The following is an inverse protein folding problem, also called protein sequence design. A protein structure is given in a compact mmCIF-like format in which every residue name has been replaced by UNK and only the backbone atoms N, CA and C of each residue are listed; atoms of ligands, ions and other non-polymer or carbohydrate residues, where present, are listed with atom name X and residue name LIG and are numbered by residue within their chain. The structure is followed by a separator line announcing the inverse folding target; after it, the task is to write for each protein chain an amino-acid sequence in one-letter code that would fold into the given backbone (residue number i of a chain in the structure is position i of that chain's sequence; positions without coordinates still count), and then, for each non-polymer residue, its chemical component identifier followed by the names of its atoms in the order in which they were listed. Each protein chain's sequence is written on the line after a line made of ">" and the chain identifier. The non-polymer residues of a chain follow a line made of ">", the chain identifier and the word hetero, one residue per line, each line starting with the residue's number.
data_IF_618740972015
#
_entry.id   IF_618740972015
#
_cell.length_a   1.000
_cell.length_b   1.000
_cell.length_c   1.000
_cell.angle_alpha   90.00
_cell.angle_beta   90.00
_cell.angle_gamma   90.00
#
_symmetry.space_group_name_H-M   'P 1'
#
loop_
_entity.id
_entity.type
_entity.pdbx_description
1 polymer ?
#
# COMPACT_ATOMS: atom_id res chain seq x y z
N UNK A 1 -53.49 -30.28 -42.66
CA UNK A 1 -53.32 -30.92 -44.30
C UNK A 1 -52.13 -30.86 -44.70
N UNK A 2 -51.76 -32.03 -44.87
CA UNK A 2 -50.55 -32.46 -45.43
C UNK A 2 -49.41 -32.38 -44.91
N UNK A 3 -48.06 -33.28 -44.55
CA UNK A 3 -47.52 -34.22 -44.62
C UNK A 3 -46.20 -33.84 -46.00
N UNK A 4 -45.00 -33.58 -44.91
CA UNK A 4 -44.45 -34.20 -44.75
C UNK A 4 -42.97 -34.57 -46.08
N UNK A 5 -41.51 -34.83 -46.08
CA UNK A 5 -40.85 -35.43 -45.30
C UNK A 5 -39.34 -35.02 -45.00
N UNK A 6 -38.07 -35.36 -43.97
CA UNK A 6 -36.61 -35.90 -43.61
C UNK A 6 -36.22 -35.11 -44.05
N UNK A 7 -35.12 -35.15 -42.94
CA UNK A 7 -33.59 -34.53 -42.85
C UNK A 7 -32.73 -35.43 -42.08
N UNK A 8 -32.45 -36.64 -41.82
CA UNK A 8 -31.57 -37.32 -40.81
C UNK A 8 -30.22 -36.93 -41.29
N UNK A 9 -30.07 -36.53 -39.96
CA UNK A 9 -28.31 -35.96 -39.90
C UNK A 9 -27.71 -36.64 -38.31
N UNK A 10 -26.52 -36.55 -37.75
CA UNK A 10 -25.95 -38.11 -37.29
C UNK A 10 -25.79 -37.57 -35.72
N UNK A 11 -26.03 -38.93 -34.73
CA UNK A 11 -26.01 -38.83 -33.09
C UNK A 11 -24.48 -37.43 -33.21
N UNK A 12 -24.62 -36.80 -32.11
CA UNK A 12 -23.23 -35.87 -32.08
C UNK A 12 -23.27 -36.60 -29.96
N UNK A 13 -22.00 -37.87 -30.24
CA UNK A 13 -21.54 -38.26 -29.35
C UNK A 13 -20.82 -37.49 -28.31
N UNK A 14 -21.91 -37.51 -27.07
CA UNK A 14 -21.09 -36.74 -25.44
C UNK A 14 -20.60 -37.47 -25.13
N UNK A 15 -19.26 -36.24 -25.33
CA UNK A 15 -17.85 -36.15 -24.47
C UNK A 15 -18.06 -35.66 -23.33
N UNK A 16 -17.81 -36.67 -22.17
CA UNK A 16 -17.88 -35.92 -21.11
C UNK A 16 -16.82 -35.11 -20.82
N UNK A 17 -17.22 -34.58 -20.18
CA UNK A 17 -16.63 -33.05 -19.57
C UNK A 17 -15.90 -33.48 -17.86
N UNK A 18 -14.58 -34.13 -18.10
CA UNK A 18 -14.01 -34.94 -17.05
C UNK A 18 -13.62 -33.49 -15.97
N UNK A 19 -14.01 -33.35 -15.10
CA UNK A 19 -13.81 -32.28 -13.83
C UNK A 19 -12.30 -33.01 -13.20
N UNK A 20 -11.20 -32.34 -13.12
CA UNK A 20 -10.36 -32.79 -12.64
C UNK A 20 -10.44 -32.66 -11.25
N UNK A 21 -10.52 -33.54 -10.34
CA UNK A 21 -10.99 -34.27 -9.07
C UNK A 21 -9.55 -34.39 -8.72
N UNK A 22 -9.67 -33.34 -7.92
CA UNK A 22 -8.12 -33.23 -6.80
C UNK A 22 -8.97 -33.53 -5.95
N UNK A 23 -8.04 -35.04 -5.96
CA UNK A 23 -8.31 -35.58 -4.46
C UNK A 23 -7.34 -35.10 -3.25
N UNK A 24 -8.57 -34.07 -2.32
CA UNK A 24 -7.69 -33.52 -1.13
C UNK A 24 -8.32 -34.63 -0.17
N UNK A 25 -6.94 -35.56 -0.03
CA UNK A 25 -7.15 -36.02 0.84
C UNK A 25 -6.60 -35.50 2.66
N UNK A 26 -7.61 -35.20 3.23
CA UNK A 26 -7.48 -34.36 4.68
C UNK A 26 -6.93 -35.23 5.56
N UNK A 27 -5.94 -35.66 6.01
CA UNK A 27 -5.18 -36.54 7.54
C UNK A 27 -5.09 -35.37 8.34
N UNK A 28 -6.16 -35.69 9.16
CA UNK A 28 -6.05 -34.60 10.88
C UNK A 28 -4.49 -35.29 11.13
N UNK A 29 -3.20 -34.48 11.13
CA UNK A 29 -2.05 -35.35 12.20
C UNK A 29 -0.95 -34.33 11.44
N UNK A 30 -0.13 -33.87 12.38
CA UNK A 30 0.89 -32.74 12.31
C UNK A 30 1.11 -33.02 10.17
N UNK A 31 0.95 -32.20 9.60
CA UNK A 31 1.41 -31.94 8.03
C UNK A 31 2.69 -32.27 7.76
N UNK A 32 3.00 -33.22 7.10
CA UNK A 32 4.62 -33.30 7.16
C UNK A 32 4.57 -31.90 6.26
N UNK A 33 5.75 -31.79 6.10
CA UNK A 33 6.08 -30.17 5.11
C UNK A 33 6.11 -30.67 3.51
N UNK A 34 5.52 -29.58 2.62
CA UNK A 34 5.79 -29.58 0.95
C UNK A 34 6.51 -30.18 0.88
N UNK A 35 6.41 -30.90 -0.46
CA UNK A 35 8.07 -30.80 -1.00
C UNK A 35 8.94 -29.81 -1.62
N UNK A 36 8.09 -28.79 -1.98
CA UNK A 36 8.91 -27.56 -2.36
C UNK A 36 10.36 -27.35 -1.27
N UNK A 37 9.62 -27.53 0.17
CA UNK A 37 10.40 -27.35 1.45
C UNK A 37 11.55 -28.87 1.67
N UNK A 38 11.05 -29.82 1.23
CA UNK A 38 11.63 -31.03 1.29
C UNK A 38 12.89 -30.91 0.31
N UNK A 39 13.14 -30.46 -1.44
CA UNK A 39 13.47 -30.70 -1.69
C UNK A 39 15.02 -29.56 -1.38
N UNK A 40 14.76 -28.38 -0.86
CA UNK A 40 15.75 -27.27 -0.69
C UNK A 40 16.70 -27.95 0.80
N UNK A 41 16.63 -28.67 1.82
CA UNK A 41 17.47 -28.88 2.30
C UNK A 41 18.83 -29.48 2.39
N UNK A 42 18.84 -29.85 1.53
CA UNK A 42 20.63 -30.06 0.93
C UNK A 42 21.15 -29.26 -0.12
N UNK A 43 20.26 -27.79 -0.61
CA UNK A 43 21.12 -26.99 -1.29
C UNK A 43 22.63 -25.27 -0.39
N UNK A 44 23.48 -25.53 -1.02
CA UNK A 44 24.31 -24.86 -0.17
C UNK A 44 23.90 -23.41 -0.70
N UNK A 45 24.01 -23.01 0.26
CA UNK A 45 23.03 -21.39 0.31
C UNK A 45 24.58 -20.87 0.47
N UNK A 46 24.74 -19.49 -0.63
CA UNK A 46 25.96 -18.29 -0.21
C UNK A 46 25.84 -17.97 1.06
N UNK A 47 26.93 -17.24 1.94
CA UNK A 47 27.23 -16.83 2.87
C UNK A 47 26.46 -15.14 2.81
N UNK A 48 26.82 -14.39 1.23
CA UNK A 48 26.03 -13.23 0.80
C UNK A 48 24.44 -13.37 0.56
N UNK A 49 24.06 -12.66 0.95
CA UNK A 49 22.60 -11.87 0.65
C UNK A 49 22.84 -12.00 -0.70
N UNK A 50 21.61 -12.02 -1.47
CA UNK A 50 21.31 -11.14 -2.83
C UNK A 50 21.75 -9.92 -3.02
N UNK A 51 21.40 -9.56 -4.39
CA UNK A 51 22.25 -8.06 -4.09
C UNK A 51 20.46 -7.13 -4.23
N UNK A 52 19.53 -7.88 -4.03
CA UNK A 52 18.39 -7.40 -4.26
C UNK A 52 18.13 -6.44 -2.51
N UNK A 53 18.42 -7.71 -1.96
CA UNK A 53 18.68 -7.66 -0.14
C UNK A 53 19.85 -7.39 0.55
N UNK A 54 21.41 -6.83 -0.10
CA UNK A 54 22.07 -6.20 0.17
C UNK A 54 21.74 -4.43 0.91
N UNK A 55 22.01 -4.49 2.37
CA UNK A 55 22.25 -3.32 2.92
C UNK A 55 21.20 -3.31 3.88
N UNK A 56 20.23 -4.15 3.84
CA UNK A 56 18.87 -4.61 4.18
C UNK A 56 18.95 -5.50 5.48
N UNK A 57 18.12 -5.27 6.35
CA UNK A 57 18.14 -6.32 7.76
C UNK A 57 16.89 -7.59 7.25
N UNK A 58 17.12 -8.92 8.16
CA UNK A 58 16.10 -9.80 7.71
C UNK A 58 14.69 -9.48 8.90
N UNK A 59 14.28 -9.77 8.80
CA UNK A 59 13.27 -9.35 9.97
C UNK A 59 13.27 -9.83 11.04
N UNK A 60 12.69 -9.16 12.06
CA UNK A 60 12.65 -9.60 13.35
C UNK A 60 11.25 -10.18 13.89
N UNK A 61 11.32 -10.32 15.43
CA UNK A 61 9.67 -10.66 15.84
C UNK A 61 9.02 -11.62 15.78
N UNK A 62 9.47 -13.03 14.54
CA UNK A 62 8.93 -13.76 14.44
C UNK A 62 8.81 -14.96 14.88
N UNK A 63 10.33 -15.22 15.84
CA UNK A 63 10.49 -16.50 16.74
C UNK A 63 9.62 -16.41 17.74
N UNK A 64 8.08 -16.66 18.02
CA UNK A 64 7.37 -16.81 18.81
C UNK A 64 6.84 -18.04 19.09
N UNK A 65 6.66 -18.55 20.53
CA UNK A 65 6.56 -19.45 20.87
C UNK A 65 5.24 -19.46 22.07
N UNK A 66 4.55 -20.48 22.28
CA UNK A 66 3.77 -20.37 23.55
C UNK A 66 4.18 -21.09 24.53
N UNK A 67 3.72 -21.29 25.49
CA UNK A 67 4.15 -21.69 27.12
C UNK A 67 4.76 -23.68 27.01
N UNK A 68 4.02 -23.82 25.66
CA UNK A 68 4.16 -25.26 25.25
C UNK A 68 5.12 -25.49 24.42
N UNK A 69 5.72 -24.44 24.14
CA UNK A 69 6.73 -24.40 22.95
C UNK A 69 6.51 -24.78 21.28
N UNK A 70 5.15 -24.49 20.90
CA UNK A 70 4.34 -23.97 20.25
C UNK A 70 4.71 -23.10 19.39
N UNK A 71 4.87 -22.96 18.05
CA UNK A 71 5.43 -21.93 17.17
C UNK A 71 3.86 -21.02 17.35
N UNK A 72 3.78 -20.01 17.50
CA UNK A 72 2.73 -18.71 17.48
C UNK A 72 2.85 -18.29 16.23
N UNK A 73 1.80 -18.34 14.80
CA UNK A 73 1.88 -17.29 13.82
C UNK A 73 1.92 -15.73 14.39
N UNK A 74 2.80 -15.11 13.32
CA UNK A 74 2.86 -13.67 13.18
C UNK A 74 2.50 -13.12 11.87
N UNK A 75 2.83 -12.02 11.69
CA UNK A 75 2.68 -10.70 10.51
C UNK A 75 4.28 -11.16 10.39
N UNK A 76 5.13 -10.63 11.23
CA UNK A 76 6.72 -11.03 10.97
C UNK A 76 7.04 -12.36 10.38
N UNK A 77 6.51 -13.67 10.60
CA UNK A 77 7.18 -14.75 10.31
C UNK A 77 6.61 -14.51 8.81
N UNK A 78 5.39 -13.72 8.47
CA UNK A 78 5.31 -13.95 6.86
C UNK A 78 6.59 -13.07 6.35
N UNK A 79 6.09 -11.89 6.65
CA UNK A 79 7.84 -10.84 6.31
C UNK A 79 8.77 -11.51 6.12
N UNK A 80 9.15 -12.72 6.97
CA UNK A 80 10.58 -13.12 7.08
C UNK A 80 10.83 -14.27 5.51
N UNK A 81 9.00 -14.99 5.31
CA UNK A 81 9.23 -15.80 4.03
C UNK A 81 9.13 -14.79 2.93
N UNK A 82 8.37 -13.55 3.10
CA UNK A 82 8.42 -13.07 1.56
C UNK A 82 9.96 -11.91 1.67
N UNK A 83 10.18 -11.98 2.95
CA UNK A 83 11.97 -10.71 2.75
C UNK A 83 12.73 -11.86 2.10
N UNK A 84 12.65 -13.41 1.43
CA UNK A 84 13.71 -14.22 1.30
C UNK A 84 13.54 -14.51 -0.47
N UNK A 85 11.50 -14.43 -0.30
CA UNK A 85 11.07 -14.52 -1.87
C UNK A 85 11.00 -13.72 -2.52
N UNK A 86 11.34 -12.44 -1.83
CA UNK A 86 11.32 -11.15 -2.74
C UNK A 86 12.89 -11.25 -3.91
N UNK A 87 13.43 -12.04 -2.99
CA UNK A 87 14.75 -12.08 -4.43
C UNK A 87 14.89 -13.23 -5.36
N UNK A 88 13.25 -14.01 -5.21
CA UNK A 88 12.88 -15.11 -6.62
C UNK A 88 13.62 -14.23 -7.94
N UNK A 89 14.10 -15.09 -8.80
CA UNK A 89 14.44 -14.76 -10.09
C UNK A 89 16.08 -13.89 -10.22
N UNK A 90 16.83 -13.62 -8.85
CA UNK A 90 17.90 -13.52 -8.66
C UNK A 90 18.84 -14.94 -8.17
N UNK A 91 17.84 -15.70 -7.02
CA UNK A 91 18.49 -16.91 -6.61
C UNK A 91 17.20 -18.07 -6.94
N UNK A 92 17.44 -19.31 -7.26
CA UNK A 92 16.41 -20.46 -7.18
C UNK A 92 15.04 -19.91 -6.12
N UNK A 93 13.78 -20.88 -6.20
CA UNK A 93 13.03 -21.35 -5.43
C UNK A 93 13.87 -21.72 -4.32
N UNK A 94 14.38 -22.37 -4.70
CA UNK A 94 14.87 -23.95 -3.63
C UNK A 94 15.92 -22.92 -2.62
N UNK A 95 17.08 -22.39 -3.56
CA UNK A 95 18.03 -21.35 -2.53
C UNK A 95 17.21 -20.63 -1.83
N UNK A 96 16.44 -19.89 -1.96
CA UNK A 96 15.54 -18.99 -0.94
C UNK A 96 14.97 -19.90 0.28
N UNK A 97 14.03 -21.23 -0.22
CA UNK A 97 13.25 -21.58 0.78
C UNK A 97 14.85 -22.31 1.99
N UNK A 98 15.95 -22.50 1.46
CA UNK A 98 17.02 -23.07 2.08
C UNK A 98 17.68 -21.82 3.64
N UNK A 99 17.53 -20.61 2.69
CA UNK A 99 17.87 -19.54 3.49
C UNK A 99 16.96 -19.56 4.19
N UNK A 100 15.72 -19.43 4.32
CA UNK A 100 14.59 -19.75 5.26
C UNK A 100 14.64 -20.63 5.71
N UNK A 101 15.07 -21.53 5.47
CA UNK A 101 15.26 -22.83 6.66
C UNK A 101 16.34 -22.55 7.65
N UNK A 102 17.39 -22.08 7.03
CA UNK A 102 18.35 -21.54 7.77
C UNK A 102 18.14 -20.69 8.99
N UNK A 103 17.46 -19.42 8.54
CA UNK A 103 16.88 -18.75 9.60
C UNK A 103 15.79 -19.09 10.84
N UNK A 104 15.06 -19.75 10.29
CA UNK A 104 14.28 -20.98 10.95
C UNK A 104 14.72 -21.54 12.05
N UNK A 105 16.40 -21.89 12.00
CA UNK A 105 17.17 -23.26 12.72
C UNK A 105 17.24 -22.65 14.18
N UNK A 106 17.15 -21.01 14.35
CA UNK A 106 16.91 -20.74 15.96
C UNK A 106 15.99 -21.37 16.62
N UNK A 107 14.68 -21.78 16.05
CA UNK A 107 13.75 -22.35 17.02
C UNK A 107 13.79 -23.95 17.31
N UNK A 108 13.49 -24.55 18.40
CA UNK A 108 12.95 -25.44 18.97
C UNK A 108 12.10 -26.23 18.54
N UNK A 109 12.39 -27.61 18.61
CA UNK A 109 10.95 -28.34 17.99
C UNK A 109 10.06 -28.04 19.40
N UNK A 110 8.93 -28.44 19.37
CA UNK A 110 8.36 -28.68 17.79
C UNK A 110 7.72 -27.07 16.71
N UNK A 111 8.41 -26.09 17.48
CA UNK A 111 7.99 -24.79 17.00
C UNK A 111 8.87 -25.12 15.54
N UNK A 112 9.91 -25.02 15.59
CA UNK A 112 10.58 -25.32 13.88
C UNK A 112 9.81 -26.21 13.15
N UNK A 113 9.32 -27.14 13.15
CA UNK A 113 9.24 -28.69 12.31
C UNK A 113 7.73 -27.46 12.03
N UNK A 114 6.69 -27.02 12.83
CA UNK A 114 5.80 -26.29 12.72
C UNK A 114 5.40 -24.81 11.70
N UNK A 115 7.10 -24.12 12.01
CA UNK A 115 7.13 -23.45 11.06
C UNK A 115 7.73 -23.63 9.92
N UNK A 116 8.22 -24.42 9.43
CA UNK A 116 8.37 -25.36 8.38
C UNK A 116 7.47 -26.09 7.72
N UNK A 117 6.22 -26.69 8.47
CA UNK A 117 5.13 -26.61 7.83
C UNK A 117 4.50 -25.51 7.42
N UNK A 118 4.37 -24.42 8.14
CA UNK A 118 3.74 -23.38 7.69
C UNK A 118 4.43 -22.67 6.29
N UNK A 119 5.64 -22.79 6.15
CA UNK A 119 6.61 -22.27 5.42
C UNK A 119 5.53 -23.04 4.05
N UNK A 120 5.55 -24.51 4.03
CA UNK A 120 4.86 -25.18 3.11
C UNK A 120 3.83 -25.08 2.29
N UNK A 121 3.21 -24.72 3.48
CA UNK A 121 1.82 -24.40 3.24
C UNK A 121 1.58 -22.80 2.58
N UNK A 122 2.18 -21.84 2.77
CA UNK A 122 2.41 -20.95 2.27
C UNK A 122 2.92 -20.81 1.05
N UNK A 123 3.48 -21.86 0.62
CA UNK A 123 4.05 -21.28 -1.19
C UNK A 123 3.27 -22.20 -1.38
N UNK A 124 2.30 -23.24 -1.15
CA UNK A 124 1.40 -23.91 -2.13
C UNK A 124 0.30 -22.84 -1.94
N UNK A 125 0.05 -22.20 -1.36
CA UNK A 125 -0.94 -20.76 -1.69
C UNK A 125 -0.23 -19.73 -2.16
N UNK A 126 0.84 -19.49 -2.49
CA UNK A 126 0.86 -18.73 -3.65
C UNK A 126 0.90 -19.22 -5.30
N UNK A 127 1.56 -20.66 -5.06
CA UNK A 127 1.15 -21.01 -6.92
C UNK A 127 -0.40 -21.23 -7.00
N UNK A 128 -1.55 -21.57 -5.82
CA UNK A 128 -2.77 -21.72 -6.42
C UNK A 128 -3.17 -19.97 -6.43
N UNK A 129 -2.26 -19.06 -6.12
CA UNK A 129 -3.13 -17.51 -6.69
C UNK A 129 -2.18 -17.63 -7.97
N UNK A 130 -1.37 -17.98 -7.88
CA UNK A 130 -0.76 -17.65 -9.36
C UNK A 130 -1.34 -18.41 -10.33
N UNK A 131 -1.96 -19.31 -10.25
CA UNK A 131 -3.13 -19.94 -11.04
C UNK A 131 -4.16 -19.62 -11.39
N UNK A 132 -5.09 -19.11 -10.04
CA UNK A 132 -6.10 -18.21 -10.20
C UNK A 132 -5.93 -17.07 -10.96
N UNK A 133 -4.79 -16.26 -10.35
CA UNK A 133 -4.74 -14.68 -11.40
C UNK A 133 -4.36 -15.18 -13.03
N UNK A 134 -3.83 -16.37 -12.99
CA UNK A 134 -3.44 -16.86 -14.92
C UNK A 134 -4.81 -17.15 -15.07
N UNK A 135 -5.93 -17.35 -14.55
CA UNK A 135 -7.11 -17.54 -15.01
C UNK A 135 -7.61 -16.93 -15.68
N UNK A 136 -7.77 -15.53 -14.70
CA UNK A 136 -8.85 -14.24 -15.26
C UNK A 136 -8.54 -13.44 -16.50
N UNK A 137 -7.17 -13.95 -17.30
CA UNK A 137 -7.07 -13.22 -18.74
C UNK A 137 -6.70 -12.11 -18.28
N UNK A 138 -6.30 -11.22 -19.73
CA UNK A 138 -5.34 -10.00 -19.92
C UNK A 138 -7.24 -8.93 -19.71
N UNK A 139 -8.59 -9.40 -19.94
CA UNK A 139 -9.46 -8.84 -19.88
C UNK A 139 -10.19 -8.49 -18.36
N UNK A 140 -10.03 -8.76 -17.25
CA UNK A 140 -10.87 -9.09 -16.45
C UNK A 140 -11.08 -7.26 -15.84
N UNK A 141 -12.41 -6.87 -15.69
CA UNK A 141 -12.71 -5.46 -15.58
C UNK A 141 -12.15 -4.83 -14.16
N UNK A 142 -12.12 -3.92 -14.12
CA UNK A 142 -11.30 -3.36 -12.85
C UNK A 142 -12.57 -2.35 -12.01
N UNK A 143 -13.73 -3.11 -12.48
CA UNK A 143 -14.93 -2.87 -11.39
C UNK A 143 -14.69 -3.30 -10.23
N UNK A 144 -15.68 -2.33 -9.10
CA UNK A 144 -15.77 -2.90 -7.56
C UNK A 144 -15.99 -4.31 -7.30
N UNK A 145 -17.17 -4.76 -8.01
CA UNK A 145 -17.67 -6.24 -8.35
C UNK A 145 -17.15 -7.32 -8.98
N UNK A 146 -15.99 -6.75 -9.62
CA UNK A 146 -15.36 -8.04 -9.93
C UNK A 146 -13.91 -8.18 -8.78
N UNK A 147 -13.35 -6.52 -8.51
CA UNK A 147 -12.08 -6.49 -7.57
C UNK A 147 -12.62 -7.53 -6.30
N UNK A 148 -14.22 -7.06 -5.86
CA UNK A 148 -14.53 -7.63 -4.65
C UNK A 148 -14.50 -9.32 -4.39
N UNK A 149 -14.92 -10.13 -5.79
CA UNK A 149 -14.80 -11.29 -6.28
C UNK A 149 -13.31 -11.73 -6.21
N UNK A 150 -12.73 -11.19 -6.74
CA UNK A 150 -11.06 -11.66 -6.89
C UNK A 150 -10.68 -11.57 -5.28
N UNK A 151 -11.02 -10.64 -4.64
CA UNK A 151 -10.58 -10.51 -3.41
C UNK A 151 -11.02 -11.87 -2.17
N UNK A 152 -12.00 -12.08 -2.36
CA UNK A 152 -12.98 -13.29 -2.07
C UNK A 152 -12.45 -14.69 -2.22
N UNK A 153 -12.17 -14.68 -3.68
CA UNK A 153 -11.20 -15.88 -4.44
C UNK A 153 -10.10 -16.36 -3.75
N UNK A 154 -8.82 -14.93 -3.54
CA UNK A 154 -7.98 -15.05 -2.83
C UNK A 154 -8.05 -15.48 -1.57
N UNK A 155 -8.99 -14.65 -0.74
CA UNK A 155 -9.07 -15.07 0.63
C UNK A 155 -9.78 -16.38 0.75
N UNK A 156 -10.56 -17.56 -0.01
CA UNK A 156 -11.19 -18.44 0.26
C UNK A 156 -10.00 -19.45 -0.50
N UNK A 157 -8.88 -18.56 -0.47
CA UNK A 157 -7.16 -19.83 -1.33
C UNK A 157 -6.26 -19.60 0.29
N UNK A 158 -6.48 -18.05 0.98
CA UNK A 158 -5.68 -18.53 2.38
C UNK A 158 -6.61 -19.27 2.73
N UNK A 159 -7.40 -19.32 3.12
CA UNK A 159 -8.30 -20.49 4.31
C UNK A 159 -8.12 -21.92 3.92
N UNK A 160 -7.90 -22.14 2.53
CA UNK A 160 -7.80 -23.83 2.31
C UNK A 160 -6.60 -24.29 2.78
N UNK A 161 -5.37 -23.63 2.39
CA UNK A 161 -4.04 -23.80 2.67
C UNK A 161 -3.54 -23.86 3.92
N UNK A 162 -3.82 -22.41 4.38
CA UNK A 162 -3.35 -22.28 5.78
C UNK A 162 -4.79 -22.03 6.74
N UNK A 163 -4.00 -23.01 8.19
CA UNK A 163 -4.87 -22.78 9.41
C UNK A 163 -5.80 -21.62 9.89
N UNK A 164 -6.81 -21.53 10.39
CA UNK A 164 -7.19 -19.73 10.81
C UNK A 164 -6.41 -18.84 11.41
N UNK A 165 -5.82 -19.89 12.34
CA UNK A 165 -4.89 -18.68 13.00
C UNK A 165 -3.59 -17.82 12.42
N UNK A 166 -3.48 -18.71 11.55
CA UNK A 166 -2.47 -18.58 10.77
C UNK A 166 -2.57 -17.43 10.03
N UNK A 167 -3.86 -17.66 9.18
CA UNK A 167 -4.31 -16.99 8.11
C UNK A 167 -4.56 -15.38 8.49
N UNK A 168 -5.61 -15.94 9.78
CA UNK A 168 -5.83 -14.15 10.21
C UNK A 168 -3.92 -13.45 10.91
N UNK A 169 -3.11 -14.39 11.30
CA UNK A 169 -2.01 -13.53 12.05
C UNK A 169 -0.80 -12.91 10.16
N UNK A 170 -1.34 -13.79 9.25
CA UNK A 170 -0.86 -13.25 8.13
C UNK A 170 -1.75 -12.00 7.34
N UNK A 171 -2.84 -12.09 7.37
CA UNK A 171 -3.59 -11.63 6.64
C UNK A 171 -4.29 -10.32 6.83
N UNK A 172 -4.61 -10.41 8.15
CA UNK A 172 -6.23 -9.55 8.90
C UNK A 172 -5.71 -8.31 8.16
N UNK A 173 -4.80 -8.09 8.36
CA UNK A 173 -4.71 -5.95 8.10
C UNK A 173 -5.04 -5.99 6.94
N UNK A 174 -3.84 -6.67 5.88
CA UNK A 174 -4.20 -6.65 4.45
C UNK A 174 -6.08 -6.91 3.95
N UNK A 175 -6.52 -8.25 4.77
CA UNK A 175 -7.68 -7.98 3.77
C UNK A 175 -8.63 -6.97 4.50
N UNK A 176 -8.25 -6.11 5.80
CA UNK A 176 -8.92 -4.82 6.43
C UNK A 176 -9.23 -4.04 5.23
N UNK A 177 -7.37 -3.33 4.97
CA UNK A 177 -7.34 -2.83 3.83
C UNK A 177 -7.88 -2.63 2.93
N UNK A 178 -8.07 -3.93 2.14
CA UNK A 178 -8.60 -4.24 0.91
C UNK A 178 -9.95 -4.50 0.91
N UNK A 179 -10.69 -4.67 1.83
CA UNK A 179 -12.20 -4.14 2.07
C UNK A 179 -12.37 -2.76 2.01
N UNK A 180 -11.67 -2.37 2.98
CA UNK A 180 -11.48 -0.85 2.69
C UNK A 180 -11.83 -0.01 1.56
N UNK A 181 -10.42 -0.46 0.15
CA UNK A 181 -10.81 -0.19 -0.51
C UNK A 181 -11.59 -0.13 -1.70
N UNK A 182 -12.25 -1.76 -1.38
CA UNK A 182 -13.14 -1.86 -2.36
C UNK A 182 -14.51 -0.93 -2.25
N UNK A 183 -14.51 -0.90 -0.60
CA UNK A 183 -16.28 0.18 0.13
C UNK A 183 -15.40 1.12 -0.17
N UNK A 184 -14.52 2.01 -0.35
CA UNK A 184 -14.36 3.45 -0.93
C UNK A 184 -14.16 3.77 -2.54
N UNK A 185 -14.05 2.62 -3.39
CA UNK A 185 -14.23 2.87 -4.54
C UNK A 185 -15.75 2.89 -4.98
N UNK A 186 -16.52 1.78 -3.82
CA UNK A 186 -18.40 2.01 -4.48
C UNK A 186 -18.86 3.26 -3.89
N UNK A 187 -18.36 3.61 -2.58
CA UNK A 187 -18.83 5.44 -2.36
C UNK A 187 -18.53 6.14 -3.38
N UNK A 188 -17.01 6.15 -3.66
CA UNK A 188 -16.84 7.39 -4.71
C UNK A 188 -17.45 6.92 -6.05
N UNK A 189 -17.96 5.85 -6.48
CA UNK A 189 -18.55 5.98 -8.02
C UNK A 189 -19.75 5.94 -7.39
N UNK A 190 -20.51 6.62 -6.90
CA UNK A 190 -21.89 6.29 -6.45
C UNK A 190 -22.77 7.61 -6.49
N UNK A 191 -23.29 7.71 -7.65
CA UNK A 191 -23.83 9.04 -8.46
C UNK A 191 -25.05 9.69 -7.59
N UNK A 192 -25.64 8.74 -6.60
CA UNK A 192 -26.90 8.79 -5.93
C UNK A 192 -26.27 9.40 -4.18
N UNK A 193 -24.98 9.34 -4.11
CA UNK A 193 -24.51 10.46 -2.90
C UNK A 193 -23.96 11.70 -3.15
N UNK A 194 -24.42 12.82 -1.96
CA UNK A 194 -23.76 14.21 -2.14
C UNK A 194 -22.46 13.71 -1.38
N UNK A 195 -21.32 14.85 -1.72
CA UNK A 195 -20.32 15.04 -1.70
C UNK A 195 -20.34 15.02 0.11
N UNK A 196 -21.39 15.44 0.69
CA UNK A 196 -20.66 15.51 2.11
C UNK A 196 -21.60 13.69 2.84
N UNK A 197 -22.32 13.36 2.08
CA UNK A 197 -23.03 11.82 1.89
C UNK A 197 -22.01 11.06 2.12
N UNK A 198 -21.08 11.09 0.86
CA UNK A 198 -19.83 10.45 0.56
C UNK A 198 -18.54 10.36 1.70
N UNK A 199 -18.27 11.93 2.58
CA UNK A 199 -17.18 12.24 3.34
C UNK A 199 -18.12 11.17 4.51
N UNK A 200 -19.43 11.00 5.21
CA UNK A 200 -19.57 10.67 5.99
C UNK A 200 -19.44 8.67 5.84
N UNK A 201 -19.97 8.07 4.82
CA UNK A 201 -19.97 7.28 4.17
C UNK A 201 -18.38 6.58 4.21
N UNK A 202 -17.46 7.21 4.09
CA UNK A 202 -15.95 7.32 4.55
C UNK A 202 -15.06 6.92 5.24
N UNK A 203 -15.89 8.27 6.35
CA UNK A 203 -15.46 7.96 7.68
C UNK A 203 -15.96 6.85 8.06
N UNK A 204 -16.91 6.29 7.99
CA UNK A 204 -17.85 4.62 8.62
C UNK A 204 -16.94 4.13 8.14
N UNK A 205 -16.45 3.90 6.57
CA UNK A 205 -16.07 2.33 6.14
C UNK A 205 -14.77 2.71 6.85
N UNK A 206 -13.83 4.00 7.24
CA UNK A 206 -12.56 3.47 7.75
C UNK A 206 -12.67 3.81 9.19
N UNK A 207 -14.02 3.61 9.90
CA UNK A 207 -14.04 2.95 11.68
C UNK A 207 -13.66 1.57 11.56
N UNK A 208 -13.87 0.60 10.42
CA UNK A 208 -13.58 -0.71 10.10
C UNK A 208 -12.22 -1.56 10.00
N UNK A 209 -11.54 -0.10 10.15
CA UNK A 209 -10.00 -0.29 9.92
C UNK A 209 -9.44 -0.90 11.60
N UNK A 210 -8.43 -1.68 11.51
CA UNK A 210 -7.38 -1.89 12.78
C UNK A 210 -7.19 -1.01 13.23
N UNK A 211 -7.17 -0.45 14.67
CA UNK A 211 -6.64 0.80 15.07
C UNK A 211 -5.19 1.38 14.52
N UNK A 212 -3.95 0.35 14.41
CA UNK A 212 -3.08 0.91 14.00
C UNK A 212 -3.11 1.31 12.50
N UNK A 213 -3.83 0.62 12.00
CA UNK A 213 -3.76 1.82 10.62
C UNK A 213 -4.36 2.67 10.98
N UNK A 214 -6.04 2.84 10.99
CA UNK A 214 -6.87 3.75 11.56
C UNK A 214 -5.75 5.16 12.15
N UNK A 215 -4.77 4.95 13.17
CA UNK A 215 -3.86 5.36 13.71
C UNK A 215 -3.20 6.81 12.30
N UNK A 216 -2.30 5.95 11.50
CA UNK A 216 -1.53 6.28 10.28
C UNK A 216 -2.20 6.78 9.66
N UNK A 217 -3.27 6.50 9.18
CA UNK A 217 -4.28 7.12 8.44
C UNK A 217 -4.16 8.77 8.61
N UNK A 218 -4.84 8.71 10.19
CA UNK A 218 -5.07 10.05 10.72
C UNK A 218 -4.06 11.05 11.05
N UNK A 219 -2.69 10.60 11.16
CA UNK A 219 -1.66 11.00 11.27
C UNK A 219 -1.14 11.61 9.57
N UNK A 220 -1.29 10.81 8.50
CA UNK A 220 -1.38 11.51 7.28
C UNK A 220 -1.90 12.06 7.01
N UNK A 221 -3.60 11.97 7.13
CA UNK A 221 -4.53 13.49 6.75
C UNK A 221 -4.23 14.84 8.02
N UNK A 222 -3.33 14.98 8.58
CA UNK A 222 -3.41 16.05 9.74
C UNK A 222 -2.95 16.79 8.84
N UNK A 223 -2.34 17.32 8.18
CA UNK A 223 -1.99 18.56 6.88
C UNK A 223 -3.06 18.98 5.96
N UNK A 224 -3.87 17.54 5.05
CA UNK A 224 -5.25 17.90 4.94
C UNK A 224 -6.36 18.54 5.34
N UNK A 225 -6.25 17.64 6.61
CA UNK A 225 -7.28 18.38 8.36
C UNK A 225 -7.01 19.95 8.47
N UNK A 226 -5.60 19.94 8.53
CA UNK A 226 -5.29 21.33 8.70
C UNK A 226 -5.44 22.55 7.74
N UNK A 227 -5.33 22.39 6.79
CA UNK A 227 -6.07 23.21 5.26
C UNK A 227 -6.96 23.31 5.24
N UNK A 228 -8.32 22.36 5.23
CA UNK A 228 -9.47 22.28 5.74
C UNK A 228 -9.46 23.59 6.39
N UNK A 229 -9.52 22.87 7.86
CA UNK A 229 -9.22 23.73 8.66
C UNK A 229 -9.25 25.45 8.77
N UNK A 230 -8.13 25.67 7.99
CA UNK A 230 -8.14 26.92 7.23
C UNK A 230 -8.72 27.58 6.75
N UNK A 231 -9.26 26.85 6.18
CA UNK A 231 -10.01 27.57 4.86
C UNK A 231 -11.62 28.06 5.37
N UNK A 232 -12.15 26.75 6.21
CA UNK A 232 -13.23 27.42 7.01
C UNK A 232 -13.32 27.71 8.18
N UNK A 233 -11.99 27.97 8.74
CA UNK A 233 -12.15 28.93 9.87
C UNK A 233 -11.34 30.26 9.13
N UNK A 234 -11.26 30.66 8.10
CA UNK A 234 -10.63 31.85 7.84
C UNK A 234 -11.21 33.17 8.08
N UNK A 235 -12.01 33.28 8.41
CA UNK A 235 -12.36 34.50 8.90
C UNK A 235 -12.88 34.47 10.21
N UNK A 236 -12.33 33.46 11.45
CA UNK A 236 -12.35 33.46 12.83
C UNK A 236 -10.62 32.52 13.11
N UNK A 237 -9.62 33.68 13.34
CA UNK A 237 -8.01 33.53 13.79
C UNK A 237 -7.97 32.78 15.13
N UNK A 238 -9.00 33.47 15.86
CA UNK A 238 -8.86 32.75 17.24
C UNK A 238 -9.85 31.28 17.14
N UNK A 239 -10.56 30.99 16.58
CA UNK A 239 -11.40 29.47 16.48
C UNK A 239 -9.95 28.64 15.87
N UNK A 240 -9.38 29.20 15.07
CA UNK A 240 -8.11 28.28 14.01
C UNK A 240 -7.40 28.20 15.12
N UNK A 241 -6.74 29.10 15.84
CA UNK A 241 -5.76 29.41 16.79
C UNK A 241 -6.35 28.19 18.16
N UNK A 242 -7.39 28.10 18.45
CA UNK A 242 -7.72 27.16 19.19
C UNK A 242 -7.41 25.77 18.81
N UNK A 243 -8.16 25.42 17.93
CA UNK A 243 -8.07 24.11 16.77
C UNK A 243 -6.48 23.90 16.78
N UNK A 244 -5.76 24.13 16.23
CA UNK A 244 -4.01 23.99 15.80
C UNK A 244 -4.04 23.72 17.86
N UNK A 245 -4.42 24.90 18.45
CA UNK A 245 -3.72 24.07 19.84
C UNK A 245 -4.23 22.75 20.40
N UNK A 246 -5.14 22.69 20.05
CA UNK A 246 -5.91 21.36 20.45
C UNK A 246 -5.11 20.08 19.40
N UNK A 247 -5.18 20.09 18.56
CA UNK A 247 -4.90 18.91 17.26
C UNK A 247 -3.26 18.74 17.06
N UNK A 248 -2.44 19.80 17.44
CA UNK A 248 -0.87 20.19 17.24
C UNK A 248 -0.36 20.49 18.38
N UNK A 249 -0.82 20.77 19.49
CA UNK A 249 -0.08 21.20 20.90
C UNK A 249 0.16 22.44 20.65
N UNK A 250 0.80 23.64 21.75
CA UNK A 250 0.90 24.48 21.82
C UNK A 250 2.17 25.19 21.09
N UNK A 251 3.31 24.14 21.27
CA UNK A 251 4.44 24.69 20.61
C UNK A 251 3.96 24.13 19.03
N UNK A 252 3.70 23.73 18.78
CA UNK A 252 3.60 23.15 17.33
C UNK A 252 2.30 24.57 16.33
N UNK A 253 1.09 24.58 17.22
CA UNK A 253 0.37 26.03 16.97
C UNK A 253 1.21 27.38 16.54
N UNK A 254 2.36 27.50 17.92
CA UNK A 254 3.02 28.88 17.33
C UNK A 254 3.81 28.50 16.53
N UNK A 255 4.30 27.74 15.76
CA UNK A 255 5.41 27.92 14.73
C UNK A 255 4.30 27.90 13.38
N UNK A 256 3.37 26.97 13.74
CA UNK A 256 2.43 27.35 12.48
C UNK A 256 1.82 29.31 12.04
N UNK A 257 1.74 29.47 13.41
CA UNK A 257 1.27 30.43 13.56
C UNK A 257 2.16 31.96 12.97
N UNK A 258 3.54 31.30 13.15
CA UNK A 258 4.52 32.10 12.76
C UNK A 258 5.01 32.08 11.22
N UNK A 259 4.91 30.83 10.76
CA UNK A 259 5.02 30.35 9.64
C UNK A 259 4.13 31.47 8.51
N UNK A 260 2.70 31.32 8.77
CA UNK A 260 2.01 32.42 8.51
C UNK A 260 2.56 33.90 8.22
N UNK A 261 2.56 34.16 9.37
CA UNK A 261 3.17 35.41 9.44
C UNK A 261 4.16 35.85 8.34
N UNK A 262 5.42 35.53 8.46
CA UNK A 262 6.76 35.05 7.44
C UNK A 262 5.79 34.94 6.27
N UNK A 263 4.74 34.33 5.98
CA UNK A 263 4.38 33.91 4.48
C UNK A 263 3.56 35.12 4.06
N UNK A 264 2.68 36.02 5.08
CA UNK A 264 2.33 37.19 4.85
C UNK A 264 3.05 38.31 4.62
N UNK A 265 4.09 37.98 4.97
CA UNK A 265 5.26 39.34 4.68
C UNK A 265 5.91 39.19 3.32
N UNK A 266 5.94 37.70 3.03
CA UNK A 266 7.19 37.10 1.74
C UNK A 266 5.93 37.61 0.95
N UNK A 267 4.55 37.56 0.89
CA UNK A 267 3.55 37.59 -0.26
C UNK A 267 3.87 39.35 -0.29
N UNK A 268 3.45 39.90 0.95
CA UNK A 268 3.92 41.69 0.76
C UNK A 268 4.61 41.89 -0.19
N UNK A 269 6.01 41.72 0.55
CA UNK A 269 7.25 41.99 -0.04
C UNK A 269 7.38 41.65 -1.67
N UNK A 270 6.91 40.32 -2.38
CA UNK A 270 6.33 39.93 -3.52
C UNK A 270 5.61 40.98 -4.31
N UNK A 271 4.18 41.15 -3.63
CA UNK A 271 3.59 42.15 -4.21
C UNK A 271 4.08 43.59 -4.62
N UNK A 272 5.13 43.81 -3.77
CA UNK A 272 5.50 45.56 -3.77
C UNK A 272 6.95 45.28 -4.77
N UNK A 273 7.66 44.24 -5.29
CA UNK A 273 8.46 44.24 -6.15
C UNK A 273 7.70 43.93 -7.28
N UNK A 274 6.93 42.94 -7.52
CA UNK A 274 6.03 42.68 -8.76
C UNK A 274 5.41 44.10 -9.11
N UNK A 275 4.82 44.96 -8.49
CA UNK A 275 4.30 45.95 -9.06
C UNK A 275 5.49 46.90 -9.70
N UNK A 276 6.84 47.23 -9.16
CA UNK A 276 7.76 47.73 -8.88
C UNK A 276 8.39 47.10 -10.38
N UNK A 277 8.49 45.82 -10.37
CA UNK A 277 9.32 45.12 -11.51
C UNK A 277 8.57 45.59 -12.84
N UNK A 278 7.22 45.75 -12.73
CA UNK A 278 6.04 45.84 -14.17
C UNK A 278 6.10 46.95 -14.36
N UNK A 279 6.53 47.92 -13.67
CA UNK A 279 6.99 49.12 -14.35
C UNK A 279 8.05 49.59 -14.97
N UNK A 280 9.05 48.91 -14.17
CA UNK A 280 10.63 48.86 -14.82
C UNK A 280 10.54 48.09 -16.26
N UNK A 281 9.73 47.25 -16.19
CA UNK A 281 9.51 46.30 -17.91
C UNK A 281 9.18 47.23 -18.63
N UNK A 282 7.97 48.43 -18.52
CA UNK A 282 7.18 49.24 -19.40
C UNK A 282 8.24 50.24 -19.47
N UNK A 283 9.10 50.65 -19.12
CA UNK A 283 10.00 51.77 -19.00
C UNK A 283 10.89 52.53 -20.58
N UNK A 284 10.79 51.10 -20.98
CA UNK A 284 11.61 51.45 -22.34
C UNK A 284 13.23 51.33 -22.31
N UNK A 285 13.76 50.87 -21.32
CA UNK A 285 15.37 49.76 -20.85
C UNK A 285 15.59 49.34 -22.15
N UNK A 286 16.74 49.55 -22.47
CA UNK A 286 17.44 48.32 -23.46
C UNK A 286 17.89 47.42 -22.52
N UNK A 287 17.81 46.20 -22.88
CA UNK A 287 17.69 44.61 -22.51
C UNK A 287 19.36 44.52 -20.92
N UNK A 288 20.30 44.67 -21.69
CA UNK A 288 21.21 44.62 -20.86
C UNK A 288 20.89 45.47 -19.40
N UNK A 289 20.36 47.10 -19.59
CA UNK A 289 20.03 47.73 -18.27
C UNK A 289 18.89 47.63 -17.98
N UNK A 290 18.34 47.20 -18.57
CA UNK A 290 16.82 46.26 -18.05
C UNK A 290 17.45 45.31 -16.80
N UNK A 291 17.86 44.12 -17.06
CA UNK A 291 18.71 43.03 -16.47
C UNK A 291 19.21 43.59 -15.16
N UNK A 292 20.27 44.34 -15.24
CA UNK A 292 21.13 44.99 -14.21
C UNK A 292 20.04 45.88 -13.34
N UNK A 293 19.22 46.70 -13.96
CA UNK A 293 17.86 47.23 -12.75
C UNK A 293 16.69 46.27 -12.28
N UNK A 294 16.59 45.01 -12.96
CA UNK A 294 15.98 43.85 -12.05
C UNK A 294 16.84 42.96 -11.23
N UNK A 295 17.73 42.72 -11.38
CA UNK A 295 19.09 42.26 -10.47
C UNK A 295 18.87 43.22 -8.68
N UNK A 296 19.25 44.76 -8.89
CA UNK A 296 19.30 45.51 -8.12
C UNK A 296 17.88 45.64 -7.56
N UNK A 297 17.13 45.66 -7.98
CA UNK A 297 15.46 45.78 -7.59
C UNK A 297 15.16 44.31 -6.47
N UNK A 298 15.44 43.34 -7.15
CA UNK A 298 15.29 41.56 -6.53
C UNK A 298 16.18 42.02 -5.64
N UNK A 299 17.52 42.66 -5.28
CA UNK A 299 18.24 42.56 -3.93
C UNK A 299 18.05 43.53 -3.04
N UNK A 300 17.28 44.49 -3.37
CA UNK A 300 16.69 45.65 -2.24
C UNK A 300 15.19 45.11 -1.79
N UNK A 301 15.13 43.92 -2.41
CA UNK A 301 13.44 43.09 -1.43
C UNK A 301 13.63 41.86 -0.84
N UNK A 302 14.48 41.58 -1.28
CA UNK A 302 14.69 40.17 -0.83
C UNK A 302 16.83 39.60 -0.37
N UNK A 303 16.62 38.93 0.92
CA UNK A 303 17.73 38.27 0.89
C UNK A 303 18.62 37.15 -0.21
N UNK A 304 19.38 36.78 0.07
CA UNK A 304 20.33 36.07 -0.91
C UNK A 304 19.51 34.77 -1.08
N UNK A 305 19.06 33.84 0.25
CA UNK A 305 17.99 32.82 -0.07
C UNK A 305 16.40 33.15 -0.98
N UNK A 306 15.78 34.30 -0.55
CA UNK A 306 14.91 34.72 -0.84
C UNK A 306 14.88 35.07 -2.71
N UNK A 307 16.06 35.55 -3.05
CA UNK A 307 16.16 35.84 -4.10
C UNK A 307 16.36 34.58 -5.26
N UNK A 308 16.99 33.69 -4.74
CA UNK A 308 16.37 32.07 -5.60
C UNK A 308 15.25 31.99 -5.94
N UNK A 309 14.62 31.97 -4.69
CA UNK A 309 12.81 32.21 -5.07
C UNK A 309 12.13 32.82 -5.99
N UNK A 310 12.40 34.04 -6.10
CA UNK A 310 11.86 35.01 -6.56
C UNK A 310 12.32 35.33 -8.04
N UNK A 311 13.08 34.62 -8.43
CA UNK A 311 13.89 34.53 -9.47
C UNK A 311 12.81 33.73 -10.46
N UNK A 312 12.98 32.47 -9.60
CA UNK A 312 11.40 30.92 -9.68
C UNK A 312 10.74 31.75 -10.53
N UNK A 313 10.21 32.23 -9.16
CA UNK A 313 8.59 32.86 -9.63
C UNK A 313 8.56 34.12 -10.45
N UNK A 314 9.44 34.85 -10.70
CA UNK A 314 9.47 35.59 -12.71
C UNK A 314 9.66 34.84 -13.29
N UNK A 315 10.09 32.93 -13.79
CA UNK A 315 10.17 32.62 -14.51
C UNK A 315 9.31 31.69 -15.36
N UNK A 316 8.22 31.78 -14.42
CA UNK A 316 6.53 30.92 -14.15
C UNK A 316 6.11 31.49 -14.36
N UNK A 317 5.54 32.96 -13.75
CA UNK A 317 5.07 34.10 -14.32
C UNK A 317 5.40 35.41 -15.07
#
# INVERSE_FOLDING_TARGET
>A
MRADPIGVGEPVTSVPVEKPSISVTQEDGAAAPSDLVNRASSIPVPDQLPDSLAGTSIPDGWARTDRLGNLIPTPHLRQLFEYFLSALGEESLQQLVARIESALSVLDEPARSQARATLGNYLEYKLAVSELEQSYGEVSGLGAGEMQRRMAEIQALRRTWLDADTADAFFADDEAVDRFQIEKLRITSDDSLTDEQKAEALRQAESSLPEPLRKAREETRRFADYEQARRELADDPQALAAWRQEVFGEAAADRLARLELEQKAWDRRWQAYADERDRLLSSGLAEPERQEALERLRASHFNETERIRAEALDSIR
#
